data_IF_651570118229
#
_entry.id   IF_651570118229
#
_cell.length_a   1.000
_cell.length_b   1.000
_cell.length_c   1.000
_cell.angle_alpha   90.00
_cell.angle_beta   90.00
_cell.angle_gamma   90.00
#
_symmetry.space_group_name_H-M   'P 1'
#
loop_
_entity.id
_entity.type
_entity.pdbx_description
1 polymer ?
#
# COMPACT_ATOMS: atom_id res chain seq x y z
N UNK A 1 -14.09 10.61 23.34
CA UNK A 1 -12.43 9.47 23.71
C UNK A 1 -10.93 10.51 23.22
N UNK A 2 -10.55 10.99 24.21
CA UNK A 2 -9.42 11.63 24.13
C UNK A 2 -8.46 10.82 23.18
N UNK A 3 -7.29 12.05 22.61
CA UNK A 3 -6.36 11.56 21.70
C UNK A 3 -5.34 10.33 21.95
N UNK A 4 -5.21 10.57 23.50
CA UNK A 4 -4.63 9.44 24.38
C UNK A 4 -5.29 7.86 24.44
N UNK A 5 -6.47 8.36 24.16
CA UNK A 5 -7.42 6.99 24.25
C UNK A 5 -7.23 6.68 22.81
N UNK A 6 -7.06 7.02 21.70
CA UNK A 6 -7.34 6.54 20.19
C UNK A 6 -5.88 6.40 20.12
N UNK A 7 -4.67 6.78 20.76
CA UNK A 7 -3.39 6.21 20.29
C UNK A 7 -3.33 4.92 21.09
N UNK A 8 -3.65 4.82 22.29
CA UNK A 8 -3.52 3.68 23.21
C UNK A 8 -4.53 2.50 22.55
N UNK A 9 -5.20 2.73 22.01
CA UNK A 9 -6.22 1.52 21.18
C UNK A 9 -5.82 0.89 19.78
N UNK A 10 -5.33 2.52 18.90
CA UNK A 10 -4.49 1.89 17.94
C UNK A 10 -2.91 0.81 18.23
N UNK A 11 -2.34 1.56 18.97
CA UNK A 11 -1.15 0.69 19.49
C UNK A 11 -1.80 -0.83 19.79
N UNK A 12 -2.46 -1.20 20.93
CA UNK A 12 -2.76 -2.37 21.30
C UNK A 12 -3.70 -3.52 20.20
N UNK A 13 -4.09 -2.79 19.16
CA UNK A 13 -4.99 -3.72 17.93
C UNK A 13 -3.56 -3.26 17.04
N UNK A 14 -2.65 -3.02 16.71
CA UNK A 14 -1.48 -3.03 15.65
C UNK A 14 -1.57 -4.48 15.32
N UNK A 15 -1.29 -4.72 14.12
CA UNK A 15 -0.46 -5.98 13.83
C UNK A 15 1.17 -6.03 13.87
N UNK A 16 1.85 -6.60 14.80
CA UNK A 16 2.91 -7.15 15.19
C UNK A 16 2.98 -8.20 14.35
N UNK A 17 4.47 -7.55 13.97
CA UNK A 17 5.73 -8.11 13.12
C UNK A 17 6.57 -8.88 13.69
N UNK A 18 7.20 -10.09 13.94
CA UNK A 18 8.76 -10.72 14.43
C UNK A 18 9.74 -10.28 13.63
N UNK A 19 10.82 -9.77 14.35
CA UNK A 19 11.94 -9.62 13.12
C UNK A 19 13.24 -9.98 14.02
N UNK A 20 14.15 -10.78 12.98
CA UNK A 20 15.80 -10.85 13.44
C UNK A 20 16.62 -10.21 12.91
N UNK A 21 17.85 -10.29 12.99
CA UNK A 21 18.95 -9.55 12.09
C UNK A 21 19.16 -10.05 10.73
N UNK A 22 18.40 -10.93 10.45
CA UNK A 22 18.36 -11.58 8.88
C UNK A 22 16.75 -10.46 7.68
N UNK A 23 16.07 -10.30 8.88
CA UNK A 23 14.57 -9.70 8.24
C UNK A 23 14.87 -8.42 7.90
N UNK A 24 14.20 -8.58 6.49
CA UNK A 24 14.44 -7.23 5.50
C UNK A 24 13.39 -6.73 5.37
N UNK A 25 12.83 -5.37 5.85
CA UNK A 25 11.76 -4.70 5.27
C UNK A 25 11.77 -3.21 4.28
N UNK A 26 10.86 -2.48 3.39
CA UNK A 26 10.91 -1.64 3.10
C UNK A 26 9.98 -1.42 3.14
N UNK A 27 9.72 0.13 3.41
CA UNK A 27 8.80 0.95 3.80
C UNK A 27 8.37 2.07 2.96
N UNK A 28 7.16 2.08 1.93
CA UNK A 28 6.62 2.96 1.37
C UNK A 28 5.35 3.47 1.93
N UNK A 29 5.49 4.70 1.42
CA UNK A 29 4.34 5.53 2.23
C UNK A 29 4.09 7.00 1.24
N UNK A 30 2.67 7.46 1.22
CA UNK A 30 2.41 8.57 0.31
C UNK A 30 2.56 8.36 -1.10
N UNK A 31 2.40 7.20 -1.86
CA UNK A 31 3.27 6.91 -2.96
C UNK A 31 2.16 7.73 -4.07
N UNK A 32 1.13 8.15 -3.25
CA UNK A 32 -0.44 8.61 -4.32
C UNK A 32 -0.43 7.88 -6.26
N UNK A 33 -0.21 6.80 -5.97
CA UNK A 33 -0.73 6.19 -7.15
C UNK A 33 -2.37 6.62 -7.77
N UNK A 34 -2.03 7.28 -8.99
CA UNK A 34 -3.84 7.60 -9.76
C UNK A 34 -3.68 7.11 -10.59
N UNK A 35 -4.79 7.60 -11.91
CA UNK A 35 -5.12 7.75 -13.50
C UNK A 35 -4.14 7.08 -14.39
N UNK A 36 -2.69 7.52 -14.01
CA UNK A 36 -1.63 7.90 -14.80
C UNK A 36 -1.97 9.38 -15.73
N UNK A 37 -2.50 10.41 -15.26
CA UNK A 37 -2.82 11.18 -16.45
C UNK A 37 -1.81 12.57 -16.24
N UNK A 38 -2.27 13.40 -16.84
CA UNK A 38 -1.56 14.66 -16.70
C UNK A 38 -1.03 15.15 -15.29
N UNK A 39 -1.77 14.68 -14.52
CA UNK A 39 -2.15 15.14 -12.97
C UNK A 39 -1.69 14.65 -12.25
N UNK A 40 -0.83 12.89 -13.05
CA UNK A 40 -0.69 12.15 -11.77
C UNK A 40 0.99 12.26 -11.45
N UNK A 41 1.68 13.05 -10.10
CA UNK A 41 2.82 12.76 -9.85
C UNK A 41 3.45 11.43 -9.44
N UNK A 42 2.92 10.89 -9.45
CA UNK A 42 3.35 9.26 -9.43
C UNK A 42 3.65 8.71 -10.31
N UNK A 43 3.02 8.92 -11.79
CA UNK A 43 3.36 9.02 -12.94
C UNK A 43 4.96 8.39 -13.95
N UNK A 44 5.72 10.10 -13.12
CA UNK A 44 7.19 10.40 -13.57
C UNK A 44 7.75 9.09 -12.47
N UNK A 45 7.23 8.91 -11.08
CA UNK A 45 8.21 7.64 -10.35
C UNK A 45 7.35 6.00 -10.30
N UNK A 46 6.38 6.03 -11.84
CA UNK A 46 6.20 4.36 -11.50
C UNK A 46 6.98 3.64 -12.05
N UNK A 47 8.17 4.23 -12.85
CA UNK A 47 9.33 2.95 -13.67
C UNK A 47 10.11 2.97 -12.55
N UNK A 48 10.90 4.09 -11.89
CA UNK A 48 12.03 3.74 -10.44
C UNK A 48 10.80 3.07 -9.09
N UNK A 49 9.74 3.45 -9.29
CA UNK A 49 9.26 2.85 -8.16
C UNK A 49 8.96 0.90 -8.26
N UNK A 50 8.87 1.12 -9.66
CA UNK A 50 8.26 -0.60 -10.38
C UNK A 50 9.66 -1.53 -10.12
N UNK A 51 11.17 -0.71 -10.79
CA UNK A 51 12.10 -1.39 -10.12
C UNK A 51 12.52 -1.60 -8.84
N UNK A 52 12.65 -0.77 -8.32
CA UNK A 52 13.05 -0.86 -6.48
C UNK A 52 11.72 -1.91 -5.84
N UNK A 53 10.58 -1.76 -6.53
CA UNK A 53 9.66 -2.55 -5.96
C UNK A 53 10.18 -4.50 -6.34
N UNK A 54 10.51 -4.34 -6.98
CA UNK A 54 10.77 -5.29 -7.99
C UNK A 54 12.31 -6.28 -7.41
N UNK A 55 13.16 -5.35 -7.48
CA UNK A 55 14.59 -5.67 -6.70
C UNK A 55 14.39 -5.94 -5.37
N UNK A 56 13.34 -5.46 -4.47
CA UNK A 56 12.91 -5.60 -3.05
C UNK A 56 12.39 -6.94 -2.65
N UNK A 57 11.49 -7.67 -4.12
CA UNK A 57 10.64 -8.96 -3.78
C UNK A 57 11.92 -9.65 -4.27
N UNK A 58 12.54 -9.84 -4.99
CA UNK A 58 13.72 -10.64 -5.06
C UNK A 58 14.40 -11.21 -4.24
N UNK A 59 15.28 -10.15 -3.59
CA UNK A 59 16.21 -9.87 -2.55
C UNK A 59 15.30 -10.60 -0.72
N UNK A 60 14.20 -10.50 -1.18
CA UNK A 60 13.63 -11.61 0.25
C UNK A 60 13.29 -9.86 0.92
N UNK A 61 12.49 -9.14 0.52
CA UNK A 61 12.33 -7.99 1.62
C UNK A 61 10.70 -8.66 1.81
N UNK A 62 10.37 -7.87 3.07
CA UNK A 62 8.74 -7.40 3.55
C UNK A 62 8.58 -6.36 3.16
N UNK A 63 7.28 -5.95 2.26
CA UNK A 63 6.73 -4.92 2.05
C UNK A 63 5.69 -4.52 3.25
N UNK A 64 6.16 -3.09 3.33
CA UNK A 64 5.34 -2.50 4.30
C UNK A 64 4.93 -1.24 3.42
N UNK A 65 3.60 -1.18 3.46
CA UNK A 65 2.73 0.37 3.03
C UNK A 65 2.43 0.62 3.67
N UNK A 66 2.42 2.10 4.03
CA UNK A 66 2.08 3.14 5.07
C UNK A 66 1.54 4.36 4.52
N UNK A 67 0.41 3.45 3.88
CA UNK A 67 -1.02 4.48 3.73
C UNK A 67 -0.89 4.98 2.77
N UNK A 68 -1.97 6.15 2.27
CA UNK A 68 -2.36 6.79 0.94
C UNK A 68 -1.02 6.53 -0.19
N UNK A 69 -1.91 5.11 -0.33
CA UNK A 69 -0.99 4.44 -1.82
C UNK A 69 -1.89 4.26 -3.08
N UNK A 70 -2.31 4.28 -2.71
CA UNK A 70 -3.73 5.14 -3.99
C UNK A 70 -4.92 6.28 -4.01
N UNK A 71 -4.57 6.81 -5.11
CA UNK A 71 -5.66 8.10 -4.90
C UNK A 71 -6.62 7.91 -5.15
N UNK A 72 -7.83 7.28 -4.41
CA UNK A 72 -8.78 6.85 -4.56
C UNK A 72 -9.74 8.31 -3.81
N UNK A 73 -9.16 9.34 -3.31
CA UNK A 73 -10.11 10.77 -3.36
C UNK A 73 -10.53 11.74 -4.53
N UNK A 74 -9.53 11.39 -5.33
CA UNK A 74 -9.79 11.61 -6.73
C UNK A 74 -10.64 10.95 -7.75
N UNK A 75 -10.00 9.23 -7.68
CA UNK A 75 -10.40 8.27 -8.25
C UNK A 75 -11.75 7.96 -7.83
N UNK A 76 -13.06 7.82 -8.01
CA UNK A 76 -14.02 7.53 -7.69
C UNK A 76 -14.23 6.01 -7.94
N UNK A 77 -13.41 4.94 -8.62
CA UNK A 77 -13.18 3.74 -8.58
C UNK A 77 -11.69 3.34 -8.88
N UNK A 78 -11.25 1.94 -8.05
CA UNK A 78 -9.85 1.54 -8.41
C UNK A 78 -9.69 0.95 -9.61
N UNK A 79 -10.73 1.32 -10.32
CA UNK A 79 -10.59 -0.21 -11.90
C UNK A 79 -9.39 1.10 -13.01
N UNK A 80 -9.53 2.22 -12.79
CA UNK A 80 -8.31 3.08 -13.62
C UNK A 80 -6.61 3.19 -13.18
N UNK A 81 -7.23 3.01 -12.08
CA UNK A 81 -5.65 2.71 -11.27
C UNK A 81 -5.00 1.20 -11.53
N UNK A 82 -6.18 0.69 -10.81
CA UNK A 82 -5.19 -0.49 -11.65
C UNK A 82 -4.74 -1.07 -12.57
N UNK A 83 -5.74 -0.63 -13.70
CA UNK A 83 -5.31 -0.59 -15.09
C UNK A 83 -4.15 0.13 -15.41
N UNK A 84 -3.89 1.35 -14.87
CA UNK A 84 -2.95 2.28 -15.25
C UNK A 84 -1.39 1.56 -14.41
N UNK A 85 -1.80 0.89 -13.64
CA UNK A 85 -0.15 0.09 -12.18
C UNK A 85 -0.52 -1.19 -12.53
N UNK A 86 -0.78 -2.24 -13.11
CA UNK A 86 -1.42 -3.48 -13.30
C UNK A 86 0.05 -4.45 -12.87
N UNK A 87 1.31 -3.49 -13.40
CA UNK A 87 2.38 -4.37 -13.28
C UNK A 87 2.82 -4.19 -11.99
N UNK A 88 2.36 -2.90 -11.41
CA UNK A 88 2.30 -2.51 -9.69
C UNK A 88 1.92 -3.75 -8.96
N UNK A 89 0.56 -3.80 -9.14
CA UNK A 89 -0.14 -4.49 -8.44
C UNK A 89 0.01 -6.22 -8.51
N UNK A 90 0.44 -6.57 -9.41
CA UNK A 90 0.83 -7.66 -9.76
C UNK A 90 2.06 -8.21 -8.65
N UNK A 91 3.08 -6.92 -8.38
CA UNK A 91 4.15 -7.41 -7.68
C UNK A 91 3.45 -7.27 -6.56
N UNK A 92 2.77 -7.06 -5.80
CA UNK A 92 2.29 -6.35 -4.41
C UNK A 92 1.35 -7.81 -4.09
N UNK A 93 0.72 -8.37 -5.12
CA UNK A 93 0.08 -9.61 -5.35
C UNK A 93 1.06 -10.62 -4.79
N UNK A 94 2.24 -10.73 -5.52
CA UNK A 94 2.96 -11.98 -5.19
C UNK A 94 3.60 -11.92 -3.83
N UNK A 95 3.73 -10.36 -3.22
CA UNK A 95 4.09 -10.30 -1.86
C UNK A 95 3.46 -10.89 -0.56
N UNK A 96 1.63 -10.56 -1.07
CA UNK A 96 0.52 -10.68 -0.64
C UNK A 96 0.35 -12.16 -0.02
N UNK A 97 0.75 -12.92 -1.89
CA UNK A 97 0.66 -14.62 -1.49
C UNK A 97 1.30 -15.44 -1.09
N UNK A 98 2.78 -14.19 -0.76
CA UNK A 98 3.69 -15.08 -0.21
C UNK A 98 4.10 -14.65 1.63
N UNK A 99 2.74 -13.99 1.81
CA UNK A 99 2.61 -13.23 3.78
C UNK A 99 3.64 -11.99 3.69
N UNK A 100 4.31 -11.72 2.87
CA UNK A 100 5.35 -10.74 2.98
C UNK A 100 4.50 -9.22 2.63
N UNK A 101 3.28 -8.52 2.25
CA UNK A 101 3.18 -7.95 1.89
C UNK A 101 2.39 -7.20 3.70
N UNK A 102 2.11 -6.16 3.94
CA UNK A 102 1.89 -5.34 5.20
C UNK A 102 1.33 -4.02 4.39
N UNK A 103 0.01 -4.03 4.72
CA UNK A 103 -0.66 -2.77 4.66
C UNK A 103 -1.27 -1.58 5.88
N UNK A 104 -1.23 -0.80 6.08
CA UNK A 104 -1.43 0.49 6.83
C UNK A 104 -2.43 1.01 6.07
N UNK A 105 -3.62 1.48 6.13
CA UNK A 105 -4.79 2.52 5.29
C UNK A 105 -4.31 3.77 6.16
N UNK A 106 -3.78 4.92 4.94
CA UNK A 106 -4.40 6.27 5.17
C UNK A 106 -5.40 6.41 5.39
N UNK A 107 -5.52 8.21 5.59
CA UNK A 107 -6.58 8.38 5.14
C UNK A 107 -7.21 8.89 4.19
N UNK A 108 -7.01 8.87 2.83
CA UNK A 108 -7.29 8.37 1.23
C UNK A 108 -7.59 6.95 1.45
N UNK A 109 -7.63 5.94 1.86
CA UNK A 109 -7.54 4.68 1.93
C UNK A 109 -9.39 4.28 2.73
N UNK A 110 -9.76 5.36 3.25
CA UNK A 110 -10.44 4.68 4.24
C UNK A 110 -12.05 3.90 3.86
N UNK A 111 -12.00 3.63 2.46
CA UNK A 111 -12.96 2.99 1.48
C UNK A 111 -12.82 1.47 1.76
N UNK A 112 -11.28 0.78 2.13
CA UNK A 112 -11.25 -0.08 2.25
C UNK A 112 -11.86 -0.71 3.39
N UNK A 113 -12.23 0.38 4.80
CA UNK A 113 -12.95 -0.33 6.18
C UNK A 113 -14.23 -0.99 5.56
N UNK A 114 -14.67 -0.59 4.47
CA UNK A 114 -16.40 -1.21 4.12
C UNK A 114 -15.79 -2.60 3.14
N UNK A 115 -16.35 -3.83 3.78
CA UNK A 115 -16.07 -5.24 2.91
C UNK A 115 -16.73 -5.37 1.68
N UNK A 116 -17.88 -4.31 1.94
CA UNK A 116 -18.95 -4.47 0.61
C UNK A 116 -18.54 -3.64 -0.50
N UNK A 117 -17.37 -2.42 0.02
CA UNK A 117 -16.68 -2.29 -1.37
C UNK A 117 -15.36 -2.96 -1.99
N UNK A 118 -14.87 -3.66 -0.98
CA UNK A 118 -13.61 -4.38 -1.10
C UNK A 118 -14.06 -5.70 -2.27
N UNK A 119 -15.05 -6.43 -1.35
CA UNK A 119 -15.71 -7.19 -2.24
C UNK A 119 -16.49 -7.23 -3.67
N UNK A 120 -16.57 -5.65 -4.11
CA UNK A 120 -16.96 -5.08 -5.85
C UNK A 120 -15.72 -5.02 -6.59
N UNK A 121 -14.82 -4.88 -6.00
CA UNK A 121 -13.33 -4.68 -6.62
C UNK A 121 -12.60 -5.53 -6.89
#
# INVERSE_FOLDING_TARGET
MGSFDRLTRAYKNAKTIPFDDQSKFIFFSDCHRSDNSFADDFANNRNIYYHALKHYYQEGFQYCEIGDGDELWENLSFQPILEAHKNVYELMKLFHDEGRLHMVWGNHDMVYRNPSYVEKT
#
